data_IF_527277865266
#
_entry.id   IF_527277865266
#
_cell.length_a   1.000
_cell.length_b   1.000
_cell.length_c   1.000
_cell.angle_alpha   90.00
_cell.angle_beta   90.00
_cell.angle_gamma   90.00
#
_symmetry.space_group_name_H-M   'P 1'
#
loop_
_entity.id
_entity.type
_entity.pdbx_description
1 polymer ?
#
# COMPACT_ATOMS: atom_id res chain seq x y z
N UNK A 1 5.81 10.48 -11.26
CA UNK A 1 4.90 11.23 -10.18
C UNK A 1 3.35 10.74 -10.02
N UNK A 2 3.05 10.68 -8.50
CA UNK A 2 1.40 10.74 -7.91
C UNK A 2 1.57 12.25 -7.49
N UNK A 3 0.14 12.71 -7.56
CA UNK A 3 -0.18 13.81 -7.27
C UNK A 3 -1.63 14.14 -6.52
N UNK A 4 -2.45 14.23 -5.36
CA UNK A 4 -3.69 14.24 -5.27
C UNK A 4 -3.59 16.13 -4.52
N UNK A 5 -4.82 16.40 -5.18
CA UNK A 5 -4.99 17.87 -4.85
C UNK A 5 -6.38 18.27 -4.95
N UNK A 6 -6.20 18.96 -3.65
CA UNK A 6 -7.83 19.53 -3.33
C UNK A 6 -8.91 18.73 -2.41
N UNK A 7 -8.65 17.46 -2.45
CA UNK A 7 -9.50 15.71 -2.00
C UNK A 7 -10.82 16.61 -1.25
N UNK A 8 -11.59 16.23 -1.41
CA UNK A 8 -12.79 16.72 -0.78
C UNK A 8 -13.62 15.83 -0.88
N UNK A 9 -14.17 15.15 0.56
CA UNK A 9 -15.25 13.66 0.52
C UNK A 9 -16.08 14.24 1.64
N UNK A 10 -17.72 13.55 1.10
CA UNK A 10 -18.60 13.78 2.81
C UNK A 10 -19.21 12.53 2.40
N UNK A 11 -19.97 12.10 3.72
CA UNK A 11 -21.19 11.29 3.60
C UNK A 11 -22.18 11.68 4.76
N UNK A 12 -23.25 12.12 3.71
CA UNK A 12 -24.44 13.39 4.23
C UNK A 12 -23.80 14.43 5.06
N UNK A 13 -23.58 14.47 6.26
CA UNK A 13 -23.62 15.88 7.20
C UNK A 13 -21.86 16.04 7.62
N UNK A 14 -21.37 14.41 7.24
CA UNK A 14 -20.10 14.34 7.83
C UNK A 14 -19.19 14.33 6.44
N UNK A 15 -18.24 15.47 6.63
CA UNK A 15 -16.85 15.83 6.34
C UNK A 15 -15.92 14.73 6.40
N UNK A 16 -15.60 13.66 5.37
CA UNK A 16 -14.48 13.01 6.17
C UNK A 16 -12.95 13.46 5.45
N UNK A 17 -12.96 14.04 3.90
CA UNK A 17 -12.00 14.52 3.90
C UNK A 17 -12.07 15.62 3.95
N UNK A 18 -11.16 16.89 3.65
CA UNK A 18 -11.28 18.15 3.54
C UNK A 18 -10.40 19.24 2.67
N UNK A 19 -10.07 19.24 1.26
CA UNK A 19 -8.97 19.44 0.85
C UNK A 19 -7.92 19.12 1.02
N UNK A 20 -7.73 18.05 1.23
CA UNK A 20 -6.24 16.51 1.17
C UNK A 20 -5.74 17.09 -0.50
N UNK A 21 -4.16 17.61 -0.30
CA UNK A 21 -3.41 17.32 -1.06
C UNK A 21 -2.08 16.68 -0.10
N UNK A 22 -1.73 15.79 -1.60
CA UNK A 22 -0.28 15.14 -1.09
C UNK A 22 0.12 14.80 -2.51
N UNK A 23 1.80 14.88 -2.56
CA UNK A 23 2.39 14.44 -3.91
C UNK A 23 3.83 13.27 -3.60
N UNK A 24 3.87 12.29 -4.38
CA UNK A 24 4.70 11.25 -4.15
C UNK A 24 5.73 11.26 -5.15
N UNK A 25 7.13 11.80 -5.05
CA UNK A 25 8.17 11.38 -5.88
C UNK A 25 7.90 10.36 -6.35
N UNK A 26 9.05 9.90 -7.38
CA UNK A 26 9.59 8.67 -8.01
C UNK A 26 10.09 8.22 -6.25
N UNK A 27 10.25 6.86 -6.07
CA UNK A 27 10.92 6.38 -5.49
C UNK A 27 10.59 7.24 -3.98
N UNK A 28 9.45 7.88 -2.96
CA UNK A 28 8.95 8.46 -1.98
C UNK A 28 8.49 7.41 -1.16
N UNK A 29 9.06 7.32 0.12
CA UNK A 29 8.50 6.52 1.09
C UNK A 29 7.55 7.59 1.97
N UNK A 30 6.46 7.17 1.94
CA UNK A 30 5.51 8.33 2.70
C UNK A 30 4.22 7.29 3.54
N UNK A 31 4.24 8.13 5.17
CA UNK A 31 3.06 7.52 5.82
C UNK A 31 2.40 8.28 5.84
N UNK A 32 1.07 7.69 6.34
CA UNK A 32 0.11 8.77 6.59
C UNK A 32 -0.22 8.43 8.06
N UNK A 33 -0.14 8.92 8.96
CA UNK A 33 -0.69 8.38 10.27
C UNK A 33 -1.78 9.31 10.78
N UNK A 34 -2.42 9.02 11.94
CA UNK A 34 -3.73 9.70 12.36
C UNK A 34 -4.58 8.77 12.85
N UNK A 35 -5.06 9.41 13.79
CA UNK A 35 -6.24 8.41 14.87
C UNK A 35 -7.34 7.73 14.31
N UNK A 36 -8.20 6.59 14.69
CA UNK A 36 -9.19 6.41 13.61
C UNK A 36 -9.97 7.17 14.11
N UNK A 37 -10.57 7.06 12.60
CA UNK A 37 -11.78 8.47 12.17
C UNK A 37 -11.16 9.87 11.27
N UNK A 38 -10.24 9.20 11.59
CA UNK A 38 -9.43 10.94 10.92
C UNK A 38 -9.99 10.46 9.34
N UNK A 39 -10.28 9.68 8.81
CA UNK A 39 -10.20 9.63 7.27
C UNK A 39 -8.79 9.23 6.17
N UNK A 40 -8.46 8.37 6.99
CA UNK A 40 -6.73 7.50 6.65
C UNK A 40 -7.70 7.15 5.69
N UNK A 41 -8.54 5.66 5.65
CA UNK A 41 -9.09 4.72 4.97
C UNK A 41 -9.99 5.43 4.09
N UNK A 42 -10.74 6.09 3.71
CA UNK A 42 -11.51 7.23 3.21
C UNK A 42 -10.59 7.99 1.67
N UNK A 43 -9.40 8.09 2.69
CA UNK A 43 -8.43 8.97 1.67
C UNK A 43 -7.41 8.04 0.58
N UNK A 44 -7.42 6.66 1.44
CA UNK A 44 -6.86 5.48 0.08
C UNK A 44 -7.88 5.15 -0.58
N UNK A 45 -9.00 4.74 -0.56
CA UNK A 45 -10.49 4.89 -1.27
C UNK A 45 -10.55 5.76 -2.53
N UNK A 46 -10.18 7.03 -1.77
CA UNK A 46 -10.32 8.28 -2.89
C UNK A 46 -9.00 7.93 -4.19
N UNK A 47 -7.72 8.22 -3.16
CA UNK A 47 -6.50 7.63 -4.16
C UNK A 47 -6.91 6.33 -4.75
N UNK A 48 -7.34 5.42 -4.61
CA UNK A 48 -7.36 4.21 -5.46
C UNK A 48 -8.10 4.13 -6.01
N UNK A 49 -9.51 4.75 -6.52
CA UNK A 49 -10.73 5.01 -7.39
C UNK A 49 -11.59 4.05 -6.93
N UNK A 50 -11.41 3.72 -5.71
CA UNK A 50 -12.81 2.87 -4.83
C UNK A 50 -13.94 3.95 -4.91
N UNK A 51 -13.48 5.41 -4.67
CA UNK A 51 -14.34 6.17 -3.85
C UNK A 51 -14.04 7.27 -4.82
N UNK A 52 -15.40 7.86 -5.32
CA UNK A 52 -14.74 9.03 -6.34
C UNK A 52 -15.30 10.04 -5.14
N UNK A 53 -13.93 11.15 -5.57
CA UNK A 53 -14.47 12.42 -4.48
C UNK A 53 -15.25 13.12 -4.83
N UNK A 54 -15.75 14.35 -3.96
CA UNK A 54 -16.53 15.30 -4.15
C UNK A 54 -16.21 16.39 -5.03
N UNK A 55 -15.02 17.18 -4.68
CA UNK A 55 -13.80 17.56 -5.14
C UNK A 55 -12.70 17.31 -5.18
N UNK A 56 -11.99 18.07 -6.20
CA UNK A 56 -10.49 17.92 -6.00
C UNK A 56 -9.78 16.89 -7.10
N UNK A 57 -8.70 16.58 -7.50
CA UNK A 57 -8.28 15.91 -8.55
C UNK A 57 -6.51 15.02 -8.33
N UNK A 58 -7.00 13.73 -8.77
CA UNK A 58 -5.90 12.96 -8.78
C UNK A 58 -5.09 12.59 -10.36
N UNK A 59 -3.57 12.79 -10.34
CA UNK A 59 -2.81 12.42 -11.00
C UNK A 59 -1.40 11.31 -11.08
N UNK A 60 -1.11 10.83 -12.20
CA UNK A 60 -0.41 9.81 -12.09
C UNK A 60 0.31 10.11 -13.42
N UNK A 61 1.77 10.42 -13.26
CA UNK A 61 2.47 11.04 -14.32
C UNK A 61 1.70 11.94 -15.70
N UNK A 62 1.44 13.05 -14.40
CA UNK A 62 1.00 14.17 -14.89
C UNK A 62 -0.37 13.77 -15.55
N UNK A 63 -1.14 12.80 -15.83
CA UNK A 63 -1.95 12.78 -16.38
C UNK A 63 -3.71 12.32 -15.33
N UNK A 64 -4.22 13.20 -15.45
CA UNK A 64 -6.05 12.85 -14.48
C UNK A 64 -6.33 11.61 -14.45
N UNK A 65 -6.64 10.84 -13.64
CA UNK A 65 -6.96 9.78 -12.92
C UNK A 65 -8.30 9.80 -12.25
N UNK A 66 -8.80 10.96 -11.84
CA UNK A 66 -9.80 11.09 -10.83
C UNK A 66 -10.89 10.43 -11.53
N UNK A 67 -11.66 10.34 -12.54
CA UNK A 67 -12.35 9.38 -13.06
C UNK A 67 -12.45 8.14 -13.40
N UNK A 68 -10.94 7.66 -13.09
CA UNK A 68 -10.81 6.04 -13.60
C UNK A 68 -11.14 5.09 -12.34
N UNK A 69 -11.77 3.86 -12.66
CA UNK A 69 -11.81 2.84 -11.52
C UNK A 69 -10.81 2.36 -11.03
N UNK A 70 -10.57 1.35 -10.15
CA UNK A 70 -9.18 0.76 -9.57
C UNK A 70 -7.94 0.29 -10.61
N UNK A 71 -8.75 -0.74 -11.58
CA UNK A 71 -8.17 -1.46 -12.37
C UNK A 71 -7.52 -0.49 -13.67
N UNK A 72 -8.32 0.54 -13.36
CA UNK A 72 -7.52 1.30 -14.82
C UNK A 72 -6.38 2.71 -14.26
N UNK A 73 -6.66 2.62 -12.93
CA UNK A 73 -5.41 2.81 -12.10
C UNK A 73 -4.42 1.96 -12.14
N UNK A 74 -4.52 0.63 -11.86
CA UNK A 74 -3.82 -0.17 -11.54
C UNK A 74 -2.68 -0.58 -12.92
N UNK A 75 -3.59 -0.08 -14.32
CA UNK A 75 -2.74 0.39 -15.35
C UNK A 75 -1.67 0.80 -15.61
N UNK A 76 -2.27 2.11 -14.95
CA UNK A 76 -1.29 3.43 -14.68
C UNK A 76 -0.17 3.14 -14.32
N UNK A 77 -0.18 2.73 -13.44
CA UNK A 77 0.85 1.97 -12.53
C UNK A 77 0.43 2.14 -10.80
N UNK A 78 -0.53 1.97 -10.30
CA UNK A 78 -0.88 3.01 -8.84
C UNK A 78 -1.85 1.66 -8.71
N UNK A 79 -1.03 0.35 -7.83
CA UNK A 79 -1.40 -0.43 -7.20
C UNK A 79 -1.75 -0.34 -5.40
N UNK A 80 -3.16 -1.08 -5.12
CA UNK A 80 -2.91 -1.03 -3.50
C UNK A 80 -3.25 -2.44 -3.35
N UNK A 81 -2.31 -2.83 -1.74
CA UNK A 81 -2.49 -3.98 -1.70
C UNK A 81 -4.02 -3.95 -0.61
N UNK A 82 -4.44 -5.30 -0.57
CA UNK A 82 -6.18 -5.42 -0.26
C UNK A 82 -6.31 -5.41 1.55
N UNK A 83 -7.09 -4.75 1.94
CA UNK A 83 -7.39 -5.51 3.28
C UNK A 83 -7.51 -6.69 3.64
N UNK A 84 -8.64 -7.02 2.53
CA UNK A 84 -9.23 -8.41 2.52
C UNK A 84 -8.55 -9.27 1.80
N UNK A 85 -8.30 -10.70 2.00
CA UNK A 85 -7.56 -11.86 1.57
C UNK A 85 -7.81 -11.86 0.08
N UNK A 86 -7.24 -11.23 -1.20
CA UNK A 86 -7.32 -12.11 -2.46
C UNK A 86 -6.52 -12.79 -2.65
N UNK A 87 -6.06 -13.87 -1.97
CA UNK A 87 -5.43 -15.05 -1.71
C UNK A 87 -6.34 -16.12 -2.17
N UNK A 88 -5.69 -17.33 -2.77
CA UNK A 88 -6.29 -18.53 -3.00
C UNK A 88 -5.36 -19.44 -2.13
N UNK A 89 -6.37 -19.95 -1.21
CA UNK A 89 -6.26 -20.21 0.08
C UNK A 89 -5.39 -22.03 -0.05
N UNK A 90 -6.19 -22.31 -1.35
CA UNK A 90 -5.93 -23.86 -1.51
C UNK A 90 -4.81 -24.24 -2.46
N UNK A 91 -4.51 -22.89 -2.96
CA UNK A 91 -3.10 -23.01 -3.85
C UNK A 91 -1.47 -22.62 -3.08
N UNK A 92 -0.73 -22.84 -3.94
CA UNK A 92 0.80 -22.54 -3.01
C UNK A 92 0.98 -21.12 -3.37
N UNK A 93 2.00 -20.39 -2.91
CA UNK A 93 2.82 -19.05 -2.53
C UNK A 93 2.79 -19.20 -4.72
N UNK A 94 3.69 -19.98 -4.64
CA UNK A 94 4.25 -19.78 -6.11
C UNK A 94 2.80 -19.79 -7.17
N UNK A 95 1.67 -20.44 -6.88
CA UNK A 95 0.50 -20.27 -7.88
C UNK A 95 -0.23 -19.37 -7.47
N UNK A 96 -0.57 -18.41 -6.73
CA UNK A 96 -0.58 -17.23 -6.21
C UNK A 96 0.26 -16.48 -6.91
N UNK A 97 0.93 -16.14 -6.35
CA UNK A 97 2.34 -15.68 -7.32
C UNK A 97 2.20 -15.46 -8.70
N UNK A 98 2.35 -16.60 -9.56
CA UNK A 98 2.29 -16.76 -10.84
C UNK A 98 0.89 -16.19 -11.50
N UNK A 99 0.05 -16.60 -10.56
CA UNK A 99 -1.15 -15.69 -11.47
C UNK A 99 -1.89 -14.48 -11.40
N UNK A 100 -0.96 -13.65 -10.63
CA UNK A 100 -0.80 -12.49 -10.03
C UNK A 100 0.06 -11.63 -11.12
N UNK A 101 1.67 -12.67 -12.10
CA UNK A 101 2.32 -12.57 -12.81
C UNK A 101 1.71 -12.38 -14.55
N UNK A 102 0.69 -13.48 -14.59
CA UNK A 102 -0.31 -13.81 -15.40
C UNK A 102 -1.19 -12.39 -15.92
N UNK A 103 -1.78 -12.30 -14.76
CA UNK A 103 -2.41 -11.19 -14.89
C UNK A 103 -2.16 -9.62 -15.33
N UNK A 104 -0.95 -9.37 -14.67
CA UNK A 104 0.14 -8.29 -15.04
C UNK A 104 0.25 -8.08 -16.41
N UNK A 105 1.26 -9.41 -16.93
CA UNK A 105 1.72 -9.58 -18.40
C UNK A 105 0.25 -9.10 -19.28
N UNK A 106 -0.68 -9.24 -19.42
CA UNK A 106 -1.76 -8.91 -20.03
C UNK A 106 -2.28 -10.54 -20.44
N UNK A 107 -1.17 -11.98 -20.21
CA UNK A 107 -1.57 -12.97 -20.63
C UNK A 107 -2.91 -13.31 -20.34
N UNK A 108 -4.16 -12.80 -20.57
CA UNK A 108 -5.60 -12.72 -20.00
C UNK A 108 -5.85 -13.73 -21.68
N UNK A 109 -5.24 -14.30 -22.46
CA UNK A 109 -6.21 -15.50 -23.30
C UNK A 109 -4.89 -16.43 -22.90
N UNK A 110 -3.88 -16.90 -22.18
CA UNK A 110 -3.49 -18.06 -21.74
C UNK A 110 -4.19 -19.08 -21.28
N UNK A 111 -4.77 -19.62 -21.96
CA UNK A 111 -5.22 -21.46 -21.49
C UNK A 111 -4.43 -21.96 -20.09
N UNK A 112 -5.21 -22.39 -19.01
CA UNK A 112 -4.80 -22.29 -18.21
C UNK A 112 -3.68 -24.17 -18.31
N UNK A 113 -3.95 -24.96 -18.92
CA UNK A 113 -2.59 -25.50 -19.39
C UNK A 113 -1.36 -25.11 -20.18
N UNK A 114 -1.51 -23.80 -20.86
CA UNK A 114 -0.25 -23.21 -20.84
C UNK A 114 0.43 -22.19 -20.18
N UNK A 115 -0.54 -21.87 -19.05
CA UNK A 115 -0.53 -21.09 -17.31
C UNK A 115 0.45 -22.42 -17.02
N UNK A 116 0.25 -23.33 -16.81
CA UNK A 116 0.88 -24.15 -15.86
C UNK A 116 2.14 -25.06 -16.36
N UNK A 117 2.51 -24.22 -17.75
CA UNK A 117 3.95 -25.07 -18.74
C UNK A 117 4.71 -24.08 -19.08
N UNK A 118 3.72 -22.49 -18.52
CA UNK A 118 5.28 -21.12 -19.44
C UNK A 118 6.10 -20.71 -17.98
N UNK A 119 7.16 -21.63 -18.27
CA UNK A 119 8.86 -21.22 -17.77
C UNK A 119 9.02 -19.70 -17.15
N UNK A 120 8.58 -18.82 -18.01
CA UNK A 120 8.95 -17.20 -17.98
C UNK A 120 7.78 -16.79 -17.03
N UNK A 121 6.74 -17.52 -16.36
CA UNK A 121 6.09 -16.95 -15.57
C UNK A 121 6.37 -17.57 -14.38
N UNK A 122 6.31 -18.49 -14.21
CA UNK A 122 7.31 -19.26 -12.61
C UNK A 122 8.53 -18.92 -12.41
N UNK A 123 9.64 -18.31 -13.27
CA UNK A 123 10.49 -17.73 -13.19
C UNK A 123 10.39 -16.54 -12.49
N UNK A 124 9.41 -15.43 -12.78
CA UNK A 124 8.91 -14.18 -12.90
C UNK A 124 7.95 -14.34 -11.22
N UNK A 125 7.59 -15.21 -10.88
CA UNK A 125 6.96 -15.84 -9.51
C UNK A 125 8.13 -15.87 -9.15
N UNK A 126 9.07 -17.07 -8.87
CA UNK A 126 9.84 -17.39 -8.22
C UNK A 126 10.77 -16.19 -7.59
N UNK A 127 11.23 -15.24 -8.73
CA UNK A 127 11.73 -13.96 -8.37
C UNK A 127 11.33 -12.82 -7.48
N UNK A 128 9.88 -13.29 -7.42
CA UNK A 128 9.17 -11.87 -6.83
C UNK A 128 8.81 -13.01 -5.28
N UNK A 129 9.01 -14.21 -5.48
CA UNK A 129 8.22 -14.85 -4.00
C UNK A 129 10.50 -14.57 -3.19
N UNK A 130 11.25 -14.38 -3.81
CA UNK A 130 12.28 -13.98 -3.13
C UNK A 130 12.46 -12.37 -2.86
N UNK A 131 11.98 -11.78 -3.70
CA UNK A 131 12.05 -10.39 -3.56
C UNK A 131 11.22 -10.31 -1.84
N UNK A 132 10.09 -10.85 -1.50
CA UNK A 132 8.87 -10.78 -0.43
C UNK A 132 9.34 -11.89 0.42
N UNK A 133 10.58 -12.53 0.69
CA UNK A 133 11.29 -13.34 1.54
C UNK A 133 10.54 -14.26 1.47
N UNK A 134 9.46 -14.89 0.92
CA UNK A 134 8.57 -16.26 0.10
C UNK A 134 9.54 -17.55 -0.23
N UNK A 135 10.76 -17.49 -0.27
CA UNK A 135 11.36 -18.67 -1.13
C UNK A 135 11.13 -19.70 -0.15
N UNK A 136 11.24 -19.75 0.89
CA UNK A 136 11.36 -21.33 1.83
C UNK A 136 9.70 -21.55 1.75
N UNK A 137 8.63 -20.83 1.14
CA UNK A 137 7.19 -21.45 1.45
C UNK A 137 6.52 -21.55 -0.08
N UNK A 138 7.34 -21.58 -1.09
CA UNK A 138 7.06 -21.46 -2.74
C UNK A 138 5.95 -22.56 -2.95
N UNK A 139 6.38 -24.07 -2.03
CA UNK A 139 5.28 -25.23 -2.19
C UNK A 139 4.53 -25.49 -1.12
N UNK A 140 4.01 -24.37 -0.20
CA UNK A 140 3.34 -24.37 0.75
C UNK A 140 1.51 -24.08 -0.07
N UNK A 141 1.10 -24.30 0.33
CA UNK A 141 -0.68 -23.66 0.57
C UNK A 141 -0.63 -22.62 1.50
N UNK A 142 -1.49 -21.17 0.92
CA UNK A 142 -1.32 -20.33 1.38
C UNK A 142 -2.10 -20.71 2.80
N UNK A 143 -3.33 -21.44 2.97
CA UNK A 143 -4.23 -21.78 4.42
C UNK A 143 -3.17 -22.34 5.33
N UNK A 144 -2.12 -23.09 4.87
CA UNK A 144 -1.03 -23.25 5.88
C UNK A 144 0.25 -22.44 6.64
N UNK A 145 -0.05 -20.91 5.71
CA UNK A 145 0.99 -20.08 6.40
C UNK A 145 0.95 -18.88 7.67
N UNK A 146 1.96 -18.73 8.40
CA UNK A 146 1.47 -17.78 9.34
C UNK A 146 0.94 -16.57 8.51
N UNK A 147 0.23 -15.58 9.21
CA UNK A 147 -0.32 -14.30 9.41
C UNK A 147 0.31 -13.30 8.86
N UNK A 148 1.84 -13.47 9.12
CA UNK A 148 2.71 -12.37 8.81
C UNK A 148 3.17 -12.61 7.32
N UNK A 149 3.47 -13.85 7.21
CA UNK A 149 3.77 -14.33 5.75
C UNK A 149 2.35 -14.17 4.91
N UNK A 150 1.49 -14.70 5.03
CA UNK A 150 0.23 -14.04 4.30
C UNK A 150 0.40 -12.73 3.69
N UNK A 151 0.29 -11.91 4.84
CA UNK A 151 0.85 -10.41 4.48
C UNK A 151 1.73 -10.01 3.34
N UNK A 152 2.77 -10.58 3.39
CA UNK A 152 3.67 -10.93 2.84
C UNK A 152 3.76 -11.05 1.32
N UNK A 153 2.90 -12.58 1.25
CA UNK A 153 2.55 -13.14 0.20
C UNK A 153 1.04 -11.40 -0.60
N UNK A 154 0.30 -10.73 0.09
CA UNK A 154 -0.24 -9.63 -0.49
C UNK A 154 0.49 -8.89 -0.90
N UNK A 155 1.02 -8.38 -0.47
CA UNK A 155 2.20 -7.09 -0.84
C UNK A 155 3.23 -7.95 -1.96
N UNK A 156 3.23 -9.18 -2.23
CA UNK A 156 4.13 -9.92 -4.01
C UNK A 156 2.74 -9.88 -4.86
N UNK A 157 1.59 -10.09 -4.53
CA UNK A 157 0.47 -10.08 -5.52
C UNK A 157 0.73 -8.31 -6.38
N UNK A 158 0.27 -7.65 -5.20
CA UNK A 158 0.64 -6.23 -5.85
C UNK A 158 1.79 -5.87 -6.26
N UNK A 159 2.81 -6.03 -6.27
CA UNK A 159 4.04 -5.82 -6.45
C UNK A 159 4.52 -6.80 -8.03
N UNK A 160 3.48 -7.85 -8.28
CA UNK A 160 3.58 -8.75 -9.82
C UNK A 160 2.98 -8.22 -10.60
N UNK A 161 2.42 -6.62 -10.29
CA UNK A 161 2.19 -5.79 -12.17
C UNK A 161 2.75 -5.19 -11.97
N UNK A 162 4.09 -5.03 -11.63
CA UNK A 162 5.44 -3.95 -11.74
C UNK A 162 4.32 -2.43 -11.28
N UNK A 163 4.18 -2.20 -10.52
CA UNK A 163 3.47 -0.96 -10.13
C UNK A 163 4.38 0.49 -9.79
N UNK A 164 4.22 1.73 -10.22
CA UNK A 164 4.95 2.95 -9.82
C UNK A 164 4.73 3.02 -8.64
N UNK A 165 3.60 3.15 -7.87
CA UNK A 165 2.99 3.48 -6.83
C UNK A 165 2.34 2.18 -6.36
N UNK A 166 2.86 2.31 -5.22
CA UNK A 166 2.13 0.92 -4.05
C UNK A 166 1.59 1.94 -2.74
N UNK A 167 0.32 1.43 -2.49
CA UNK A 167 -1.15 1.90 -1.13
C UNK A 167 -0.91 0.63 -0.63
N UNK A 168 -0.07 0.95 0.82
CA UNK A 168 0.10 0.14 1.22
C UNK A 168 -1.08 0.18 2.74
N UNK A 169 -2.18 -0.81 3.23
CA UNK A 169 -3.48 -0.22 4.24
C UNK A 169 -2.77 -0.96 5.33
N UNK A 170 -2.43 -0.84 6.94
CA UNK A 170 -1.84 -1.21 7.89
C UNK A 170 -1.58 -2.38 7.36
N UNK A 171 -0.06 -2.39 6.96
CA UNK A 171 0.29 -3.52 6.38
C UNK A 171 0.96 -4.43 7.69
N UNK A 172 1.22 -3.89 9.17
CA UNK A 172 1.42 -4.85 10.29
C UNK A 172 0.40 -5.02 11.19
N UNK A 173 -0.98 -4.43 11.03
CA UNK A 173 -1.67 -4.77 11.62
C UNK A 173 -2.23 -6.37 12.08
N UNK A 174 -2.27 -6.69 13.25
CA UNK A 174 -2.24 -7.77 13.72
C UNK A 174 -1.31 -8.98 14.02
N UNK A 175 -0.18 -7.90 13.82
CA UNK A 175 1.32 -9.43 13.62
C UNK A 175 1.76 -9.10 15.11
N UNK A 176 2.46 -9.84 15.37
CA UNK A 176 3.67 -9.82 16.59
C UNK A 176 4.71 -8.80 16.51
N UNK A 177 5.59 -8.55 17.55
CA UNK A 177 6.68 -7.92 17.43
C UNK A 177 7.33 -7.83 16.45
N UNK A 178 8.00 -9.31 16.27
CA UNK A 178 9.11 -10.09 14.99
C UNK A 178 8.42 -9.62 13.91
N UNK A 179 7.15 -10.32 13.57
CA UNK A 179 6.65 -10.52 12.23
C UNK A 179 6.43 -8.70 11.75
N UNK A 180 6.33 -7.83 12.60
CA UNK A 180 5.84 -6.13 12.42
C UNK A 180 7.91 -6.03 11.65
N UNK A 181 8.69 -6.15 12.51
CA UNK A 181 9.90 -5.87 12.57
C UNK A 181 10.47 -6.72 10.77
N UNK A 182 9.88 -7.69 10.82
CA UNK A 182 10.13 -8.16 9.67
C UNK A 182 9.38 -7.72 8.23
N UNK A 183 8.10 -7.42 8.48
CA UNK A 183 7.78 -6.40 7.70
C UNK A 183 8.52 -4.89 7.15
N UNK A 184 8.58 -4.28 8.45
CA UNK A 184 9.27 -2.88 8.41
C UNK A 184 10.19 -3.38 7.33
N UNK A 185 11.34 -4.00 7.76
CA UNK A 185 12.68 -4.72 6.75
C UNK A 185 11.76 -4.73 5.30
N UNK A 186 11.19 -5.38 5.44
CA UNK A 186 10.53 -5.94 4.62
C UNK A 186 10.05 -4.56 3.08
N UNK A 187 9.42 -3.86 3.71
CA UNK A 187 8.88 -2.68 3.23
C UNK A 187 10.37 -1.59 2.67
N UNK A 188 10.99 -1.08 4.14
CA UNK A 188 12.22 -0.53 3.46
C UNK A 188 12.91 -1.39 2.22
N UNK A 189 13.05 -2.90 2.28
CA UNK A 189 14.26 -3.44 1.11
C UNK A 189 13.21 -3.32 -0.41
N UNK A 190 11.95 -2.46 -0.49
CA UNK A 190 11.53 -2.79 -1.45
C UNK A 190 12.17 -1.59 -2.68
N UNK A 191 11.74 -1.94 -4.07
CA UNK A 191 12.71 -1.49 -5.23
C UNK A 191 12.40 0.30 -4.94
N UNK A 192 14.06 0.90 -5.20
CA UNK A 192 13.84 2.66 -5.22
C UNK A 192 13.27 3.56 -5.74
N UNK A 193 12.89 2.63 -6.82
CA UNK A 193 12.06 3.61 -7.86
C UNK A 193 10.30 3.21 -7.27
N UNK A 194 10.40 2.71 -6.83
CA UNK A 194 8.61 2.51 -6.52
C UNK A 194 8.26 3.45 -5.33
N UNK A 195 7.32 4.18 -5.99
CA UNK A 195 6.58 5.12 -4.33
C UNK A 195 5.72 4.64 -4.04
N UNK A 196 5.86 4.46 -2.38
CA UNK A 196 4.93 3.72 -1.47
C UNK A 196 4.44 5.09 -0.71
N UNK A 197 3.00 4.77 -0.41
CA UNK A 197 2.28 5.52 0.49
C UNK A 197 1.74 4.26 1.37
N UNK A 198 2.12 4.71 2.97
CA UNK A 198 1.84 3.55 3.42
C UNK A 198 0.94 4.16 4.59
N UNK A 199 -0.77 3.92 5.19
CA UNK A 199 -1.60 4.30 6.09
C UNK A 199 -0.87 3.04 7.37
N UNK A 200 -0.50 3.66 8.54
CA UNK A 200 -0.19 3.12 9.76
C UNK A 200 -0.35 3.96 11.12
N UNK A 201 -0.60 2.59 12.15
CA UNK A 201 -0.70 3.35 13.08
C UNK A 201 0.57 3.19 14.11
N UNK A 202 1.35 2.68 13.76
CA UNK A 202 2.59 2.60 14.80
C UNK A 202 3.25 3.23 14.45
N UNK A 203 3.82 4.43 15.22
CA UNK A 203 5.18 5.60 14.95
C UNK A 203 6.37 4.83 14.90
N UNK A 204 6.77 3.77 15.57
CA UNK A 204 7.92 3.44 15.39
C UNK A 204 8.06 2.40 14.19
N UNK A 205 7.33 1.55 13.55
CA UNK A 205 7.25 1.44 12.47
C UNK A 205 7.47 2.34 11.09
N UNK A 206 6.32 3.48 11.26
CA UNK A 206 6.84 4.96 10.48
C UNK A 206 7.69 5.08 10.49
N UNK A 207 8.60 5.54 11.95
CA UNK A 207 9.91 5.97 11.80
C UNK A 207 11.06 5.62 10.92
N UNK A 208 11.17 4.19 10.79
CA UNK A 208 11.70 3.29 10.29
C UNK A 208 12.09 2.90 8.79
N UNK A 209 11.12 3.51 7.90
CA UNK A 209 11.19 3.71 7.05
C UNK A 209 11.01 4.74 5.98
N UNK A 210 10.21 5.76 6.70
CA UNK A 210 9.35 6.67 6.22
C UNK A 210 10.37 7.87 5.96
N UNK A 211 10.36 8.45 5.02
CA UNK A 211 10.94 9.85 4.26
C UNK A 211 10.10 11.12 4.95
N UNK A 212 8.51 11.17 4.91
CA UNK A 212 8.09 11.69 4.90
C UNK A 212 6.31 11.28 5.21
N UNK A 213 6.00 12.22 6.48
CA UNK A 213 4.94 11.56 7.11
C UNK A 213 3.62 12.87 7.36
N UNK A 214 2.77 12.21 6.65
CA UNK A 214 1.42 12.97 7.01
C UNK A 214 0.54 12.30 8.01
N UNK A 215 0.49 13.73 8.92
CA UNK A 215 -0.40 13.18 9.95
C UNK A 215 -1.60 13.93 9.55
N UNK A 216 -2.66 13.08 9.49
CA UNK A 216 -4.31 13.73 9.61
C UNK A 216 -4.85 13.63 10.72
N UNK A 217 -6.01 14.63 10.57
CA UNK A 217 -7.02 14.85 12.11
C UNK A 217 -8.55 15.10 11.50
N UNK A 218 -9.26 14.34 11.76
CA UNK A 218 -10.88 14.77 11.38
C UNK A 218 -10.72 15.48 9.74
N UNK A 219 -10.48 14.39 8.91
CA UNK A 219 -10.53 14.82 7.64
C UNK A 219 -9.49 15.92 6.76
N UNK A 220 -8.79 17.05 7.78
CA UNK A 220 -7.89 17.50 7.26
C UNK A 220 -5.68 17.07 7.93
N UNK A 221 -4.75 17.65 7.18
CA UNK A 221 -3.84 17.49 7.19
C UNK A 221 -3.52 18.31 8.30
N UNK A 222 -3.15 17.73 9.98
CA UNK A 222 -2.74 18.41 11.01
C UNK A 222 -1.25 19.02 10.66
N UNK A 223 -0.56 17.77 9.92
CA UNK A 223 0.92 18.20 10.19
C UNK A 223 1.64 17.39 8.84
N UNK A 224 2.80 18.39 8.35
CA UNK A 224 3.71 17.23 7.04
C UNK A 224 5.03 17.54 7.38
N UNK A 225 5.71 16.55 7.31
CA UNK A 225 7.42 16.64 7.73
C UNK A 225 8.03 15.47 7.36
N UNK A 226 8.94 15.64 7.74
CA UNK A 226 9.96 14.72 7.72
C UNK A 226 9.84 13.50 9.31
N UNK A 227 10.49 12.59 9.77
CA UNK A 227 10.37 12.05 11.01
C UNK A 227 10.96 12.53 11.90
N UNK A 228 11.85 13.44 11.54
CA UNK A 228 11.76 14.02 12.96
C UNK A 228 11.17 15.39 13.23
N UNK A 229 11.18 16.02 12.11
CA UNK A 229 9.89 17.72 12.48
C UNK A 229 8.69 17.31 12.81
N UNK A 230 8.27 15.73 12.34
CA UNK A 230 6.67 15.27 12.98
C UNK A 230 6.69 14.68 14.67
N UNK A 231 7.92 14.48 15.03
CA UNK A 231 8.70 14.03 16.23
C UNK A 231 8.92 15.63 16.94
N UNK A 232 8.93 16.14 16.24
CA UNK A 232 9.55 17.75 17.22
C UNK A 232 8.12 18.49 17.17
N UNK A 233 6.92 18.00 16.71
CA UNK A 233 6.02 19.23 16.54
C UNK A 233 4.83 19.14 17.96
N UNK A 234 4.78 20.31 18.54
CA UNK A 234 4.09 20.02 20.06
C UNK A 234 2.42 19.64 19.43
N UNK A 235 2.07 19.96 18.48
CA UNK A 235 0.53 19.99 17.66
C UNK A 235 0.69 18.31 17.86
N UNK A 236 1.57 17.63 16.84
CA UNK A 236 1.47 16.21 17.07
C UNK A 236 1.38 15.67 18.34
N UNK A 237 2.11 15.81 18.85
CA UNK A 237 2.53 15.33 20.25
C UNK A 237 1.35 15.27 21.14
N UNK A 238 0.41 16.66 21.33
CA UNK A 238 -0.92 16.83 22.18
C UNK A 238 -1.59 16.24 21.87
N UNK A 239 -1.84 16.00 20.38
CA UNK A 239 -2.86 15.29 20.01
C UNK A 239 -3.03 13.58 19.14
N UNK A 240 -1.21 13.42 18.89
CA UNK A 240 -1.54 12.06 18.87
C UNK A 240 -0.27 10.96 19.39
N UNK A 241 0.74 12.03 19.65
CA UNK A 241 1.78 11.20 20.94
C UNK A 241 1.58 10.89 22.44
N UNK A 242 0.51 11.84 22.96
CA UNK A 242 0.40 11.88 24.35
C UNK A 242 1.77 12.30 25.01
N UNK A 243 1.62 12.55 25.95
CA UNK A 243 2.83 13.13 27.00
C UNK A 243 4.10 12.10 27.21
N UNK A 244 3.37 10.97 26.65
CA UNK A 244 4.74 10.08 27.01
C UNK A 244 6.36 9.38 26.57
N UNK A 245 6.49 10.70 24.92
CA UNK A 245 7.13 10.39 24.29
C UNK A 245 8.12 11.93 25.01
N UNK A 246 8.75 11.45 26.44
CA UNK A 246 10.21 12.32 26.87
C UNK A 246 11.59 11.31 26.10
#
# INVERSE_FOLDING_TARGET
MFKAEGLCKSFGALEVARGISLALPRGARHAIVGPNGSGKTTLFNLLSGELAPDAGHVYIDGREVTALPPDARARAGLTRSFQKNNLFPDATVLENLAIAVAIGARAGTIFWRAFKRSSDIHRRAAALAERIRLTPYLETTVRALPYGTQRQLEIGLALAIEPKILLLDEPTAGMSADETAEMAKLIADLPRELALLVIEHDMEVVFDFAQRITVLDYGSVLAEGTPAEIRASPEVRRRYLGEAAR
#
